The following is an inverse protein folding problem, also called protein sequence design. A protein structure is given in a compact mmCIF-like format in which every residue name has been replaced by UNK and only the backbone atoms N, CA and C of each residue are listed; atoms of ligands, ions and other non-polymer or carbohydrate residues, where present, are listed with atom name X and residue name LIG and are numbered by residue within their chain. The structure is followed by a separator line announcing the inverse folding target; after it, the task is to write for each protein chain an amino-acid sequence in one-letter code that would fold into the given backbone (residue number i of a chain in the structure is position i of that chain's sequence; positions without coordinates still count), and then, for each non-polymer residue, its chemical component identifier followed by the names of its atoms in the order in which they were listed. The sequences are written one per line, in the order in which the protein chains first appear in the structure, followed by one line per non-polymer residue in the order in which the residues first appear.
data_IF_783339901084
#
_entry.id   IF_783339901084
#
_cell.length_a   1.000
_cell.length_b   1.000
_cell.length_c   1.000
_cell.angle_alpha   90.00
_cell.angle_beta   90.00
_cell.angle_gamma   90.00
#
_symmetry.space_group_name_H-M   'P 1'
#
loop_
_entity.id
_entity.type
_entity.pdbx_description
1 polymer ?
#
# COMPACT_ATOMS: atom_id res chain seq x y z
N UNK A 1 8.62 0.43 -79.42
CA UNK A 1 7.41 0.60 -79.13
C UNK A 1 6.48 -0.58 -77.75
N UNK A 2 6.63 -0.05 -76.50
CA UNK A 2 5.07 -0.55 -75.95
C UNK A 2 5.56 -2.67 -75.24
N UNK A 3 5.55 -2.99 -73.97
CA UNK A 3 5.04 -3.02 -72.70
C UNK A 3 6.48 -2.80 -71.82
N UNK A 4 6.55 -1.85 -70.87
CA UNK A 4 7.05 -2.43 -69.67
C UNK A 4 6.09 -2.51 -68.83
N UNK A 5 5.61 -3.89 -68.57
CA UNK A 5 4.44 -4.22 -67.63
C UNK A 5 5.02 -4.53 -66.19
N UNK A 6 5.33 -3.50 -65.37
CA UNK A 6 5.45 -3.73 -64.31
C UNK A 6 3.82 -3.50 -62.88
N UNK A 7 4.01 -5.06 -62.93
CA UNK A 7 2.81 -6.04 -61.96
C UNK A 7 3.21 -5.50 -60.79
N UNK A 8 2.80 -4.56 -60.35
CA UNK A 8 2.94 -3.98 -58.58
C UNK A 8 2.01 -5.30 -57.90
N UNK A 9 2.28 -6.25 -57.92
CA UNK A 9 1.18 -7.16 -56.67
C UNK A 9 1.58 -6.60 -55.93
N UNK A 10 0.32 -5.87 -55.37
CA UNK A 10 0.08 -5.64 -54.22
C UNK A 10 0.08 -6.49 -53.38
N UNK A 11 1.21 -6.85 -52.30
CA UNK A 11 1.45 -7.80 -51.20
C UNK A 11 0.10 -8.67 -50.41
N UNK A 12 -1.03 -9.02 -50.89
CA UNK A 12 -2.04 -9.04 -49.85
C UNK A 12 -1.29 -9.69 -48.93
N UNK A 13 -1.23 -9.32 -47.53
CA UNK A 13 -0.69 -10.15 -46.40
C UNK A 13 -2.32 -10.36 -45.48
N UNK A 14 -2.19 -11.83 -45.30
CA UNK A 14 -3.44 -12.37 -44.88
C UNK A 14 -3.27 -11.73 -43.44
N UNK A 15 -4.33 -11.23 -43.27
CA UNK A 15 -4.66 -11.13 -41.58
C UNK A 15 -4.06 -12.29 -40.67
N UNK A 16 -3.82 -11.98 -39.50
CA UNK A 16 -3.83 -13.39 -38.30
C UNK A 16 -4.90 -13.77 -38.42
N UNK A 17 -4.50 -15.33 -38.47
CA UNK A 17 -5.89 -16.23 -38.30
C UNK A 17 -6.60 -15.72 -36.71
N UNK A 18 -8.17 -16.49 -36.99
CA UNK A 18 -9.00 -16.07 -35.52
C UNK A 18 -7.89 -16.34 -34.32
N UNK A 19 -7.51 -18.11 -34.79
CA UNK A 19 -6.53 -18.54 -33.12
C UNK A 19 -5.83 -17.70 -33.05
N UNK A 20 -5.06 -17.10 -33.85
CA UNK A 20 -3.81 -16.11 -33.57
C UNK A 20 -4.29 -14.82 -32.81
N UNK A 21 -5.05 -14.11 -33.36
CA UNK A 21 -6.20 -13.05 -32.77
C UNK A 21 -6.46 -13.16 -31.50
N UNK A 22 -7.10 -14.64 -31.01
CA UNK A 22 -7.95 -14.94 -29.74
C UNK A 22 -6.19 -14.98 -29.06
N UNK A 23 -5.14 -15.96 -29.07
CA UNK A 23 -4.18 -16.09 -28.15
C UNK A 23 -3.68 -14.54 -28.13
N UNK A 24 -3.57 -13.83 -29.34
CA UNK A 24 -3.08 -12.53 -28.24
C UNK A 24 -3.60 -11.91 -27.77
N UNK A 25 -5.54 -11.84 -27.92
CA UNK A 25 -5.95 -10.88 -27.08
C UNK A 25 -5.91 -11.44 -25.30
N UNK A 26 -6.39 -12.51 -25.76
CA UNK A 26 -6.04 -13.41 -24.37
C UNK A 26 -4.93 -13.20 -23.37
N UNK A 27 -3.43 -12.69 -24.01
CA UNK A 27 -1.85 -12.92 -23.99
C UNK A 27 -2.37 -11.44 -23.36
N UNK A 28 -2.38 -10.40 -24.33
CA UNK A 28 -2.60 -8.99 -23.87
C UNK A 28 -3.47 -8.91 -22.57
N UNK A 29 -4.93 -9.54 -22.50
CA UNK A 29 -5.69 -9.44 -21.16
C UNK A 29 -4.76 -10.10 -20.08
N UNK A 30 -4.29 -10.93 -20.29
CA UNK A 30 -3.74 -11.87 -18.97
C UNK A 30 -2.48 -11.22 -18.67
N UNK A 31 -1.71 -9.99 -19.20
CA UNK A 31 -0.64 -9.21 -19.32
C UNK A 31 -1.15 -8.11 -18.17
N UNK A 32 -2.53 -6.94 -18.72
CA UNK A 32 -2.88 -6.24 -17.72
C UNK A 32 -3.56 -6.88 -16.63
N UNK A 33 -3.97 -7.86 -16.46
CA UNK A 33 -4.43 -8.25 -15.28
C UNK A 33 -3.16 -8.02 -14.10
N UNK A 34 -2.62 -9.23 -14.59
CA UNK A 34 -1.23 -9.57 -13.56
C UNK A 34 -0.63 -8.27 -13.47
N UNK A 35 -0.30 -7.37 -14.56
CA UNK A 35 0.17 -6.23 -13.71
C UNK A 35 -1.01 -5.09 -12.98
N UNK A 36 -2.15 -5.05 -13.04
CA UNK A 36 -2.76 -4.12 -12.74
C UNK A 36 -3.17 -5.12 -10.98
N UNK A 37 -3.26 -6.60 -10.90
CA UNK A 37 -2.73 -6.90 -9.97
C UNK A 37 -1.79 -6.61 -9.27
N UNK A 38 -0.57 -6.88 -9.18
CA UNK A 38 0.94 -6.26 -9.26
C UNK A 38 0.99 -4.84 -8.13
N UNK A 39 0.19 -3.84 -9.10
CA UNK A 39 0.16 -2.53 -8.86
C UNK A 39 -0.51 -2.14 -7.70
N UNK A 40 -2.21 -3.24 -7.29
CA UNK A 40 -2.46 -3.05 -6.57
C UNK A 40 -2.03 -3.98 -4.82
N UNK A 41 -1.65 -4.85 -5.44
CA UNK A 41 -0.61 -5.41 -4.15
C UNK A 41 0.23 -4.75 -3.77
N UNK A 42 1.15 -3.89 -4.62
CA UNK A 42 1.91 -2.69 -3.53
C UNK A 42 1.35 -1.62 -3.11
N UNK A 43 0.26 -0.97 -3.73
CA UNK A 43 -0.78 -0.28 -2.99
C UNK A 43 -1.23 -0.85 -1.94
N UNK A 44 -1.77 -1.75 -1.54
CA UNK A 44 -1.91 -2.02 -0.64
C UNK A 44 -1.01 -2.75 0.78
N UNK A 45 0.20 -2.75 0.33
CA UNK A 45 1.39 -3.41 1.30
C UNK A 45 2.30 -2.19 1.39
N UNK A 46 1.87 -1.24 0.91
CA UNK A 46 2.77 0.29 0.98
C UNK A 46 1.94 1.53 0.70
N UNK A 47 1.25 2.21 0.85
CA UNK A 47 0.25 3.01 0.32
C UNK A 47 0.81 4.13 0.25
N UNK A 48 1.08 5.72 -0.54
CA UNK A 48 1.94 6.61 -0.26
C UNK A 48 1.61 7.00 1.37
N UNK A 49 0.70 7.12 1.69
CA UNK A 49 0.42 7.56 3.19
C UNK A 49 0.94 6.34 3.97
N UNK A 50 1.45 5.63 3.88
CA UNK A 50 1.31 4.50 5.15
C UNK A 50 2.32 5.04 6.23
N UNK A 51 3.04 6.12 6.39
CA UNK A 51 3.76 6.60 7.47
C UNK A 51 2.16 7.17 8.47
N UNK A 52 1.14 8.22 7.78
CA UNK A 52 0.53 8.33 8.26
C UNK A 52 -0.52 7.09 9.46
N UNK A 53 -0.93 6.60 8.46
CA UNK A 53 -1.63 5.22 8.92
C UNK A 53 -0.54 4.66 9.78
N UNK A 54 0.62 5.10 10.04
CA UNK A 54 1.56 4.00 11.24
C UNK A 54 1.60 4.86 12.23
N UNK A 55 1.71 6.36 12.35
CA UNK A 55 1.55 6.94 13.20
C UNK A 55 -0.21 6.78 14.19
N UNK A 56 -1.17 7.01 12.44
CA UNK A 56 -2.36 6.93 13.42
C UNK A 56 -2.87 5.40 14.01
N UNK A 57 -1.85 4.64 13.67
CA UNK A 57 -1.85 3.10 14.58
C UNK A 57 -1.30 3.38 15.61
N UNK A 58 -0.52 3.74 16.13
CA UNK A 58 0.17 3.66 17.05
C UNK A 58 -0.40 4.97 18.09
N UNK A 59 -1.20 5.99 17.71
CA UNK A 59 -2.25 7.07 18.40
C UNK A 59 -3.40 6.25 18.72
N UNK A 60 -3.81 5.24 18.17
CA UNK A 60 -5.33 4.56 18.52
C UNK A 60 -4.81 3.58 19.86
N UNK A 61 -3.62 3.23 20.07
CA UNK A 61 -3.10 1.81 20.38
C UNK A 61 -3.05 2.36 22.17
N UNK A 62 -1.82 3.41 21.68
CA UNK A 62 -1.84 4.51 23.07
C UNK A 62 -3.07 5.12 23.50
N UNK A 63 -3.70 5.73 22.85
CA UNK A 63 -5.61 6.01 23.51
C UNK A 63 -6.31 5.15 23.78
N UNK A 64 -5.90 3.84 23.44
CA UNK A 64 -7.06 2.50 24.17
C UNK A 64 -6.59 2.40 25.08
N UNK A 65 -5.30 2.36 25.46
CA UNK A 65 -4.86 2.17 27.06
C UNK A 65 -5.03 3.07 27.56
N UNK A 66 -4.61 4.20 27.40
CA UNK A 66 -5.21 4.84 28.27
C UNK A 66 -6.87 5.46 28.98
N UNK A 67 -7.80 5.54 27.79
CA UNK A 67 -9.26 5.23 27.99
C UNK A 67 -9.12 3.97 28.56
N UNK A 68 -8.90 3.09 28.58
CA UNK A 68 -9.06 1.36 29.71
C UNK A 68 -8.24 1.66 31.02
N UNK A 69 -7.34 2.71 31.28
CA UNK A 69 -6.53 2.70 32.79
C UNK A 69 -7.42 3.57 33.47
N UNK A 70 -8.21 3.08 34.80
CA UNK A 70 -8.93 4.08 35.27
C UNK A 70 -7.83 4.48 36.38
N UNK A 71 -6.57 4.36 36.20
CA UNK A 71 -5.62 4.12 37.64
C UNK A 71 -5.10 5.51 37.17
N UNK A 72 -4.73 5.42 35.88
CA UNK A 72 -3.68 6.31 35.17
C UNK A 72 -2.05 5.91 35.01
N UNK A 73 -2.04 4.22 35.62
CA UNK A 73 -0.61 3.81 35.79
C UNK A 73 -0.11 3.08 34.46
N UNK A 74 -1.08 2.39 33.83
CA UNK A 74 -0.90 1.81 32.89
C UNK A 74 -0.21 2.82 31.78
N UNK A 75 -0.93 4.01 31.64
CA UNK A 75 -0.03 5.19 31.10
C UNK A 75 0.60 5.64 31.40
N UNK A 76 1.37 5.86 32.60
CA UNK A 76 2.70 6.33 33.16
C UNK A 76 3.52 5.29 32.56
N UNK A 77 3.51 4.36 32.92
CA UNK A 77 4.24 3.61 31.64
C UNK A 77 4.45 3.40 30.50
N UNK A 78 3.57 3.74 29.85
CA UNK A 78 3.77 3.73 28.45
C UNK A 78 4.48 5.18 28.32
N UNK A 79 4.29 6.16 28.60
CA UNK A 79 5.17 7.07 28.51
C UNK A 79 6.00 6.81 28.77
N UNK A 80 6.46 5.98 30.22
CA UNK A 80 8.08 6.10 30.55
C UNK A 80 8.62 4.78 29.68
N UNK A 81 8.21 4.66 28.42
CA UNK A 81 8.54 3.56 27.52
C UNK A 81 8.41 2.51 26.87
N UNK A 82 7.24 2.09 27.70
CA UNK A 82 6.21 1.19 27.26
C UNK A 82 5.99 1.18 26.08
N UNK A 83 5.42 1.97 25.49
CA UNK A 83 5.43 2.48 23.72
C UNK A 83 6.32 1.46 22.95
N UNK A 84 7.91 2.10 23.45
CA UNK A 84 9.03 1.60 22.44
C UNK A 84 9.07 0.11 22.66
N UNK A 85 9.01 -0.51 24.04
CA UNK A 85 8.75 -2.08 24.35
C UNK A 85 7.59 -2.76 23.68
N UNK A 86 6.52 -2.13 23.55
CA UNK A 86 5.49 -2.70 22.50
C UNK A 86 5.60 -3.18 21.51
N UNK A 87 6.30 -1.83 21.20
CA UNK A 87 6.59 -1.72 19.34
C UNK A 87 7.89 -2.96 19.35
N UNK A 88 8.45 -3.08 19.50
CA UNK A 88 9.67 -4.31 20.07
C UNK A 88 9.61 -5.06 20.27
N UNK A 89 8.34 -5.61 20.38
CA UNK A 89 8.02 -7.17 20.95
C UNK A 89 7.20 -7.48 20.10
N UNK A 90 7.00 -6.52 18.68
CA UNK A 90 6.07 -6.80 17.56
C UNK A 90 4.74 -6.34 17.96
N UNK A 91 3.85 -6.14 18.65
CA UNK A 91 2.92 -5.80 18.93
C UNK A 91 2.03 -4.79 18.28
N UNK A 92 2.55 -3.92 17.63
CA UNK A 92 2.21 -2.85 17.08
C UNK A 92 1.33 -3.77 16.06
N UNK A 93 1.82 -4.47 15.30
CA UNK A 93 1.61 -5.18 14.51
C UNK A 93 2.12 -4.33 12.88
N UNK A 94 1.27 -5.29 11.94
CA UNK A 94 1.76 -4.94 10.38
C UNK A 94 2.07 -3.45 9.92
N UNK A 95 1.39 -2.56 10.66
CA UNK A 95 1.28 -1.30 10.16
C UNK A 95 2.30 -0.12 11.52
N UNK A 96 2.83 -0.78 11.97
CA UNK A 96 4.60 -0.99 12.89
C UNK A 96 5.40 -1.04 12.51
N UNK A 97 5.50 -1.34 11.07
CA UNK A 97 6.72 -2.09 10.34
C UNK A 97 7.19 -0.92 8.98
N UNK A 98 6.01 -0.29 9.06
CA UNK A 98 6.31 0.61 7.88
C UNK A 98 7.41 1.64 8.06
N UNK A 99 6.94 2.31 9.67
CA UNK A 99 8.36 3.00 10.74
C UNK A 99 7.92 2.65 12.06
N UNK A 100 8.64 2.05 12.93
CA UNK A 100 8.54 1.76 14.18
C UNK A 100 8.85 3.58 14.66
N UNK A 101 9.52 4.33 14.32
CA UNK A 101 9.83 5.37 15.59
C UNK A 101 8.41 5.95 15.06
N UNK A 102 7.74 6.48 14.04
CA UNK A 102 6.83 6.79 14.19
C UNK A 102 5.31 6.37 14.77
N UNK A 103 5.22 4.95 14.31
CA UNK A 103 4.40 4.01 15.61
C UNK A 103 4.48 4.51 16.94
N UNK A 104 5.70 5.02 17.34
CA UNK A 104 5.92 4.64 18.60
C UNK A 104 5.56 6.12 19.24
N UNK A 105 5.88 7.18 18.59
CA UNK A 105 5.24 8.81 18.19
C UNK A 105 4.21 8.86 18.80
N UNK A 106 3.18 8.65 18.12
CA UNK A 106 1.77 8.08 18.07
C UNK A 106 1.18 7.79 19.21
N UNK A 107 1.72 6.27 19.45
CA UNK A 107 1.62 5.82 21.09
C UNK A 107 1.71 6.72 22.02
N UNK A 108 3.09 7.54 22.20
CA UNK A 108 2.79 8.29 23.00
C UNK A 108 2.46 9.37 23.10
N UNK A 109 1.53 10.26 21.60
CA UNK A 109 0.64 11.16 21.96
C UNK A 109 -1.02 10.66 22.15
N UNK A 110 -0.84 9.63 21.59
CA UNK A 110 -2.07 9.01 22.11
C UNK A 110 -2.25 8.60 23.92
N UNK A 111 -1.24 8.09 23.81
CA UNK A 111 -1.28 7.75 25.64
C UNK A 111 -0.86 9.45 26.58
N UNK A 112 -0.41 10.06 25.87
CA UNK A 112 -0.56 11.73 26.62
C UNK A 112 -1.71 12.45 26.61
N UNK A 113 -2.88 11.86 25.59
CA UNK A 113 -3.91 12.52 25.39
C UNK A 113 -3.71 13.78 24.47
N UNK A 114 -2.72 14.10 23.68
CA UNK A 114 -2.48 15.47 22.49
C UNK A 114 -3.38 15.01 21.39
N UNK A 115 -3.38 16.14 20.17
CA UNK A 115 -4.39 15.85 19.75
C UNK A 115 -4.03 14.89 17.82
N UNK A 116 -4.59 13.94 17.90
CA UNK A 116 -3.94 13.60 16.67
C UNK A 116 -3.50 14.57 15.12
N UNK A 117 -2.19 14.40 15.00
CA UNK A 117 -1.48 15.42 13.95
C UNK A 117 -1.67 14.94 12.90
N UNK A 118 -1.79 13.74 12.82
CA UNK A 118 -1.96 12.55 11.30
C UNK A 118 -2.52 11.56 10.75
N UNK A 119 -3.57 11.71 9.85
CA UNK A 119 -4.40 10.86 9.88
C UNK A 119 -4.33 10.17 8.41
N UNK A 120 -4.12 8.74 7.78
CA UNK A 120 -4.11 7.88 6.85
C UNK A 120 -5.36 8.29 5.75
N UNK A 121 -6.77 9.17 6.30
CA UNK A 121 -7.89 9.21 5.51
C UNK A 121 -7.95 10.86 4.51
N UNK A 122 -7.12 11.79 5.52
CA UNK A 122 -7.37 12.84 5.27
C UNK A 122 -6.41 13.80 4.90
N UNK A 123 -5.48 13.79 3.56
CA UNK A 123 -4.71 14.45 2.87
C UNK A 123 -5.58 15.64 1.95
#
# INVERSE_FOLDING_TARGET
MVLHGHQTLGAYRPGPSRRTLSLALTSAVAVLLAGSWFIIQRYNERPPWALDITYEAGYIQGSRIRKADPTGQETKKLLAGGCAQIQSAGWGGRKATYDPGLWVEGCLDGAAGRQLTKQGLFH
#
